data_IF_536797397350
#
_entry.id   IF_536797397350
#
_cell.length_a   1.000
_cell.length_b   1.000
_cell.length_c   1.000
_cell.angle_alpha   90.00
_cell.angle_beta   90.00
_cell.angle_gamma   90.00
#
_symmetry.space_group_name_H-M   'P 1'
#
loop_
_entity.id
_entity.type
_entity.pdbx_description
1 polymer ?
#
# COMPACT_ATOMS: atom_id res chain seq x y z
N UNK A 1 -3.32 -7.14 19.07
CA UNK A 1 -3.27 -6.24 17.92
C UNK A 1 -4.46 -5.91 17.67
N UNK A 2 -5.57 -4.98 17.45
CA UNK A 2 -7.03 -4.70 17.14
C UNK A 2 -6.74 -4.97 16.01
N UNK A 3 -7.75 -5.10 14.86
CA UNK A 3 -7.71 -5.46 13.76
C UNK A 3 -8.37 -4.57 12.68
N UNK A 4 -7.33 -3.83 11.85
CA UNK A 4 -8.02 -2.33 10.98
C UNK A 4 -8.90 -2.99 10.27
N UNK A 5 -10.51 -2.77 10.47
CA UNK A 5 -11.22 -3.17 9.53
C UNK A 5 -11.30 -2.12 8.16
N UNK A 6 -11.13 -2.42 7.17
CA UNK A 6 -10.89 -1.79 5.80
C UNK A 6 -11.26 -2.92 4.65
N UNK A 7 -12.27 -2.28 3.93
CA UNK A 7 -12.21 -2.77 2.71
C UNK A 7 -12.30 -1.94 1.41
N UNK A 8 -11.29 -1.50 0.59
CA UNK A 8 -11.50 -0.38 -0.20
C UNK A 8 -12.93 -0.68 -1.39
N UNK A 9 -12.90 0.51 -1.92
CA UNK A 9 -14.53 0.68 -2.76
C UNK A 9 -13.35 0.28 -4.28
N UNK A 10 -14.85 -0.54 -5.17
CA UNK A 10 -14.48 -0.92 -6.04
C UNK A 10 -13.55 -0.26 -7.12
N UNK A 11 -13.76 0.82 -6.97
CA UNK A 11 -13.05 2.37 -7.68
C UNK A 11 -11.14 2.11 -7.63
N UNK A 12 -11.24 1.70 -6.50
CA UNK A 12 -9.40 1.76 -6.18
C UNK A 12 -9.24 0.71 -7.35
N UNK A 13 -7.44 1.51 -7.62
CA UNK A 13 -6.58 0.37 -8.36
C UNK A 13 -6.82 -0.72 -8.27
N UNK A 14 -6.48 -1.18 -6.88
CA UNK A 14 -6.22 -2.57 -6.31
C UNK A 14 -7.17 -2.94 -5.47
N UNK A 15 -8.26 -2.73 -5.98
CA UNK A 15 -9.42 -3.10 -4.94
C UNK A 15 -9.90 -4.94 -3.92
N UNK A 16 -8.76 -5.96 -5.55
CA UNK A 16 -9.42 -6.76 -5.09
C UNK A 16 -7.95 -7.81 -4.90
N UNK A 17 -6.69 -6.70 -4.78
CA UNK A 17 -5.61 -7.37 -4.37
C UNK A 17 -5.52 -7.12 -2.67
N UNK A 18 -5.82 -8.78 -2.42
CA UNK A 18 -5.19 -8.83 -0.97
C UNK A 18 -4.14 -8.66 -0.52
N UNK A 19 -3.18 -9.18 -1.46
CA UNK A 19 -1.19 -8.84 -0.93
C UNK A 19 -1.56 -7.45 -0.67
N UNK A 20 -1.56 -6.76 -1.37
CA UNK A 20 -1.99 -5.56 -1.31
C UNK A 20 -2.34 -4.60 -0.15
N UNK A 21 -3.76 -4.92 0.14
CA UNK A 21 -4.29 -4.48 1.18
C UNK A 21 -4.00 -4.83 2.96
N UNK A 22 -3.33 -6.06 2.62
CA UNK A 22 -2.28 -6.75 3.71
C UNK A 22 -1.23 -5.67 3.91
N UNK A 23 -0.31 -5.52 2.63
CA UNK A 23 0.52 -4.43 3.09
C UNK A 23 0.06 -3.09 3.63
N UNK A 24 -1.07 -2.80 3.70
CA UNK A 24 -1.33 -0.94 3.38
C UNK A 24 -2.06 -1.18 5.32
N UNK A 25 -2.68 -2.26 5.17
CA UNK A 25 -2.79 -2.80 7.12
C UNK A 25 -1.67 -2.57 7.93
N UNK A 26 -0.53 -3.42 7.07
CA UNK A 26 0.29 -3.41 7.95
C UNK A 26 1.33 -2.13 7.99
N UNK A 27 1.56 -1.15 6.68
CA UNK A 27 1.84 0.21 6.90
C UNK A 27 0.81 1.07 7.98
N UNK A 28 -0.45 0.73 8.22
CA UNK A 28 -1.21 1.65 9.23
C UNK A 28 -1.02 1.39 10.54
N UNK A 29 -0.54 0.53 10.56
CA UNK A 29 -0.07 -0.48 11.91
C UNK A 29 1.41 0.09 12.13
N UNK A 30 2.27 0.36 11.20
CA UNK A 30 3.74 0.66 11.31
C UNK A 30 3.14 2.42 11.97
N UNK A 31 2.57 3.29 11.33
CA UNK A 31 2.02 4.55 11.61
C UNK A 31 1.39 4.19 13.07
N UNK A 32 1.32 3.29 13.86
CA UNK A 32 0.52 3.28 15.26
C UNK A 32 -1.35 3.50 14.97
N UNK A 33 -1.84 3.69 13.70
CA UNK A 33 -3.20 3.96 13.32
C UNK A 33 -4.02 2.76 14.72
N UNK A 34 -4.28 3.06 15.39
CA UNK A 34 -5.75 2.50 16.39
C UNK A 34 -6.85 2.23 15.46
N UNK A 35 -7.48 3.20 15.15
CA UNK A 35 -8.69 2.95 14.85
C UNK A 35 -8.69 3.69 13.54
N UNK A 36 -10.01 3.34 12.37
CA UNK A 36 -10.56 3.98 11.69
C UNK A 36 -12.07 4.34 11.61
N UNK A 37 -12.35 4.41 12.78
CA UNK A 37 -13.98 4.92 13.37
C UNK A 37 -14.10 6.00 12.92
N UNK A 38 -15.27 6.51 11.82
CA UNK A 38 -15.46 7.93 11.95
C UNK A 38 -14.79 8.21 11.20
N UNK A 39 -13.55 7.96 10.25
CA UNK A 39 -12.93 8.02 8.45
C UNK A 39 -14.00 8.01 7.32
N UNK A 40 -14.13 8.99 6.69
CA UNK A 40 -15.08 8.98 5.78
C UNK A 40 -14.19 7.95 4.66
N UNK A 41 -14.70 6.84 4.39
CA UNK A 41 -14.45 6.20 3.16
C UNK A 41 -13.86 6.25 2.26
N UNK A 42 -14.17 7.59 1.18
CA UNK A 42 -13.44 8.47 0.12
C UNK A 42 -12.30 8.49 0.49
N UNK A 43 -11.99 9.23 1.95
CA UNK A 43 -10.27 9.34 2.82
C UNK A 43 -9.28 8.22 2.33
N UNK A 44 -10.13 7.43 3.14
CA UNK A 44 -9.32 6.05 3.13
C UNK A 44 -9.11 5.16 1.61
N UNK A 45 -10.05 5.20 0.70
CA UNK A 45 -10.03 4.56 -0.66
C UNK A 45 -8.67 5.33 -1.74
N UNK A 46 -8.64 7.17 -1.23
CA UNK A 46 -7.67 7.99 -1.41
C UNK A 46 -6.13 7.78 -1.13
N UNK A 47 -6.09 6.90 0.11
CA UNK A 47 -5.02 6.34 0.42
C UNK A 47 -4.77 5.38 0.21
N UNK A 48 -5.39 4.69 0.25
CA UNK A 48 -5.58 3.67 -0.49
C UNK A 48 -4.46 3.36 -1.74
N UNK A 49 -5.24 4.21 -2.32
CA UNK A 49 -5.04 4.32 -3.60
C UNK A 49 -3.65 5.43 -4.10
N UNK A 50 -3.17 6.18 -3.13
CA UNK A 50 -1.76 6.51 -2.93
C UNK A 50 -0.68 5.65 -2.55
N UNK A 51 -1.22 4.43 -1.53
CA UNK A 51 0.16 3.73 -0.86
C UNK A 51 -0.02 2.84 -2.33
N UNK A 52 -0.94 2.42 -3.11
CA UNK A 52 -0.66 1.02 -4.07
C UNK A 52 0.11 2.06 -5.22
N UNK A 53 -0.31 3.70 -5.42
CA UNK A 53 0.91 4.21 -6.39
C UNK A 53 2.27 4.06 -6.04
N UNK A 54 2.51 4.72 -5.18
CA UNK A 54 4.18 4.45 -4.51
C UNK A 54 4.55 3.39 -4.84
N UNK A 55 3.90 2.36 -3.61
CA UNK A 55 4.41 0.66 -3.66
C UNK A 55 4.76 -0.07 -5.06
N UNK A 56 3.84 0.89 -6.07
CA UNK A 56 3.82 0.03 -7.59
C UNK A 56 5.21 1.02 -8.19
N UNK A 57 5.26 2.53 -8.19
CA UNK A 57 6.32 3.14 -8.45
C UNK A 57 7.78 2.07 -7.98
N UNK A 58 8.19 2.67 -6.94
CA UNK A 58 9.11 2.13 -5.97
C UNK A 58 9.77 0.74 -6.75
N UNK A 59 9.19 -0.17 -6.74
CA UNK A 59 8.80 -1.49 -7.34
C UNK A 59 9.32 -1.28 -8.89
N UNK A 60 8.97 -0.35 -9.78
CA UNK A 60 9.42 -0.09 -11.11
C UNK A 60 10.41 0.58 -11.60
N UNK A 61 10.77 1.96 -9.94
CA UNK A 61 11.95 2.26 -9.99
C UNK A 61 13.06 1.32 -9.50
N UNK A 62 13.57 0.49 -8.72
CA UNK A 62 13.69 -0.38 -8.30
C UNK A 62 14.49 -1.77 -9.70
N UNK A 63 13.55 -1.59 -10.21
CA UNK A 63 14.08 -2.39 -11.08
C UNK A 63 14.38 -1.86 -11.97
N UNK A 64 13.84 -1.02 -12.50
CA UNK A 64 14.91 0.31 -13.86
C UNK A 64 16.18 0.63 -13.40
N UNK A 65 16.69 1.18 -11.72
CA UNK A 65 18.08 1.04 -11.49
C UNK A 65 18.58 -0.37 -11.69
N UNK A 66 18.54 -1.42 -11.32
CA UNK A 66 18.92 -2.65 -11.76
C UNK A 66 19.33 -2.84 -12.78
N UNK A 67 18.41 -2.64 -13.82
CA UNK A 67 18.92 -2.81 -15.36
C UNK A 67 19.82 -2.00 -15.81
N UNK A 68 19.43 -0.44 -15.28
CA UNK A 68 20.73 0.86 -15.49
C UNK A 68 22.18 0.10 -14.69
N UNK A 69 22.01 -0.72 -14.08
CA UNK A 69 23.52 -1.14 -13.31
C UNK A 69 23.67 -0.40 -12.32
N UNK A 70 22.59 0.41 -11.62
CA UNK A 70 23.22 1.84 -10.08
C UNK A 70 22.66 0.93 -9.16
N UNK A 71 21.60 0.23 -9.08
CA UNK A 71 21.37 -0.59 -7.56
C UNK A 71 21.61 -2.36 -8.12
N UNK A 72 22.52 -3.03 -6.66
CA UNK A 72 22.81 -4.67 -6.86
C UNK A 72 20.99 -5.26 -6.81
N UNK A 73 20.78 -6.25 -7.56
CA UNK A 73 19.67 -6.80 -7.43
C UNK A 73 19.89 -7.76 -6.02
N UNK A 74 19.11 -7.63 -4.71
CA UNK A 74 19.74 -7.82 -3.64
C UNK A 74 18.41 -8.81 -3.63
N UNK A 75 18.92 -10.24 -3.56
CA UNK A 75 18.08 -11.13 -3.10
C UNK A 75 17.41 -11.38 -1.55
N UNK A 76 16.96 -10.57 -1.17
CA UNK A 76 17.00 -10.32 0.27
C UNK A 76 15.43 -10.22 0.41
#
# INVERSE_FOLDING_TARGET
>A
MNKLVFTPSKLCFSADDEVMLKAFKKHLHAYKVASLDGVAQPLLDCAYDLFHIVQTQSKSIKELEIKAGIREENNR
#
